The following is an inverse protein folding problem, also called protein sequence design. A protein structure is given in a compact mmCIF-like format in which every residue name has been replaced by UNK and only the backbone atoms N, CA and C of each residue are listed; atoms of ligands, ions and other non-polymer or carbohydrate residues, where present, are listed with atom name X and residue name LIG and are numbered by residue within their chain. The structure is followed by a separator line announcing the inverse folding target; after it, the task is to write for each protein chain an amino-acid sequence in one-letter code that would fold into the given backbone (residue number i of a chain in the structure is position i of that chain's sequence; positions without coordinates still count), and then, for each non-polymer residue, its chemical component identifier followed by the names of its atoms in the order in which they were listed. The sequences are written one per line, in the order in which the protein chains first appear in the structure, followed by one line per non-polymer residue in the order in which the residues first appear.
data_IF_374608437308
#
_entry.id   IF_374608437308
#
_cell.length_a   1.000
_cell.length_b   1.000
_cell.length_c   1.000
_cell.angle_alpha   90.00
_cell.angle_beta   90.00
_cell.angle_gamma   90.00
#
_symmetry.space_group_name_H-M   'P 1'
#
loop_
_entity.id
_entity.type
_entity.pdbx_description
1 polymer ?
#
# COMPACT_ATOMS: atom_id res chain seq x y z
N UNK A 1 17.51 -9.93 -16.06
CA UNK A 1 17.05 -9.60 -14.69
C UNK A 1 17.76 -10.83 -13.60
N UNK A 2 18.34 -10.59 -12.94
CA UNK A 2 18.95 -11.55 -11.90
C UNK A 2 17.72 -12.11 -11.19
N UNK A 3 17.91 -13.50 -10.37
CA UNK A 3 16.88 -13.91 -9.47
C UNK A 3 16.54 -13.14 -8.26
N UNK A 4 17.25 -12.47 -7.93
CA UNK A 4 17.59 -11.42 -6.82
C UNK A 4 16.50 -10.06 -7.14
N UNK A 5 16.45 -9.63 -8.05
CA UNK A 5 15.78 -8.02 -8.63
C UNK A 5 14.92 -8.75 -8.97
N UNK A 6 14.25 -10.01 -9.40
CA UNK A 6 12.82 -10.68 -9.92
C UNK A 6 12.15 -10.85 -8.24
N UNK A 7 13.10 -11.41 -7.40
CA UNK A 7 12.53 -11.47 -5.90
C UNK A 7 12.04 -10.98 -5.27
N UNK A 8 12.35 -9.19 -5.33
CA UNK A 8 12.55 -7.85 -4.48
C UNK A 8 11.16 -7.33 -5.73
N UNK A 9 11.26 -7.42 -6.95
CA UNK A 9 9.94 -6.63 -7.54
C UNK A 9 8.91 -7.66 -7.47
N UNK A 10 8.86 -8.88 -7.24
CA UNK A 10 7.49 -9.58 -6.88
C UNK A 10 6.92 -9.15 -5.48
N UNK A 11 7.72 -9.15 -4.55
CA UNK A 11 7.99 -8.69 -3.07
C UNK A 11 7.33 -7.66 -2.96
N UNK A 12 7.74 -6.44 -3.32
CA UNK A 12 7.16 -5.16 -3.66
C UNK A 12 5.94 -4.86 -4.06
N UNK A 13 5.86 -5.66 -5.34
CA UNK A 13 4.18 -6.20 -5.82
C UNK A 13 3.20 -6.51 -5.03
N UNK A 14 3.56 -7.56 -4.30
CA UNK A 14 2.92 -8.33 -3.38
C UNK A 14 2.34 -7.13 -1.87
N UNK A 15 3.24 -6.39 -1.29
CA UNK A 15 3.28 -5.84 -0.20
C UNK A 15 2.35 -4.61 -1.07
N UNK A 16 2.41 -3.96 -1.54
CA UNK A 16 1.98 -3.07 -2.93
C UNK A 16 0.23 -3.15 -2.92
N UNK A 17 0.09 -4.68 -3.51
CA UNK A 17 -1.35 -5.39 -4.09
C UNK A 17 -1.66 -5.00 -2.56
N UNK A 18 -1.08 -6.17 -1.76
CA UNK A 18 -2.34 -6.12 -0.48
C UNK A 18 -2.71 -5.01 0.50
N UNK A 19 -1.72 -3.84 -0.01
CA UNK A 19 -2.04 -2.53 0.49
C UNK A 19 -2.55 -1.77 0.08
N UNK A 20 -3.35 -2.05 -1.16
CA UNK A 20 -4.28 -1.38 -2.07
C UNK A 20 -5.47 -2.57 -1.82
N UNK A 21 -5.24 -3.49 -2.11
CA UNK A 21 -6.55 -4.39 -1.10
C UNK A 21 -7.33 -4.07 -0.16
N UNK A 22 -6.47 -3.76 0.82
CA UNK A 22 -6.98 -3.50 2.22
C UNK A 22 -8.06 -2.08 2.07
N UNK A 23 -8.25 -1.58 1.40
CA UNK A 23 -9.17 -0.33 1.41
C UNK A 23 -10.54 -1.29 0.83
N UNK A 24 -10.82 -2.67 0.12
CA UNK A 24 -11.73 -3.21 0.03
C UNK A 24 -12.01 -3.89 1.11
N UNK A 25 -11.63 -4.33 2.04
CA UNK A 25 -11.85 -4.68 3.08
C UNK A 25 -13.41 -3.31 3.90
N UNK A 26 -12.54 -2.15 3.88
CA UNK A 26 -13.69 -1.33 4.59
C UNK A 26 -15.05 -0.71 3.67
N UNK A 27 -14.99 -1.09 2.15
CA UNK A 27 -16.16 -1.04 1.68
C UNK A 27 -16.95 -2.29 1.91
N UNK A 28 -16.61 -3.66 2.15
CA UNK A 28 -17.17 -4.56 2.51
C UNK A 28 -17.65 -4.42 3.98
N UNK A 29 -17.12 -3.73 4.64
CA UNK A 29 -17.35 -3.56 6.43
C UNK A 29 -18.62 -2.65 6.07
N UNK A 30 -18.72 -1.06 5.67
CA UNK A 30 -20.09 -1.29 5.66
C UNK A 30 -21.32 -1.98 4.47
N UNK A 31 -20.79 -2.24 3.73
CA UNK A 31 -22.04 -3.02 3.28
C UNK A 31 -22.63 -4.04 3.67
N UNK A 32 -21.89 -5.20 4.57
CA UNK A 32 -22.35 -5.84 5.51
C UNK A 32 -22.68 -5.52 7.09
N UNK A 33 -22.62 -4.43 7.29
CA UNK A 33 -22.81 -3.46 8.51
C UNK A 33 -22.56 -3.50 9.88
N UNK A 34 -20.60 -4.37 9.41
CA UNK A 34 -19.77 -5.10 10.09
C UNK A 34 -18.69 -4.37 10.19
N UNK A 35 -18.73 -3.38 10.52
CA UNK A 35 -17.68 -2.59 10.92
C UNK A 35 -16.47 -3.30 12.10
N UNK A 36 -16.55 -2.99 13.03
CA UNK A 36 -15.72 -3.72 13.99
C UNK A 36 -14.79 -5.07 12.91
N UNK A 37 -15.25 -5.84 12.54
CA UNK A 37 -14.80 -7.23 12.05
C UNK A 37 -13.62 -6.69 10.86
N UNK A 38 -15.04 -5.46 9.94
CA UNK A 38 -13.80 -5.51 8.67
C UNK A 38 -13.09 -4.63 9.01
N UNK A 39 -12.58 -3.47 10.14
CA UNK A 39 -11.70 -2.92 10.47
C UNK A 39 -10.29 -3.56 11.07
N UNK A 40 -10.84 -5.07 11.62
CA UNK A 40 -9.72 -6.04 12.51
C UNK A 40 -9.29 -6.12 10.99
N UNK A 41 -10.11 -6.54 10.06
CA UNK A 41 -9.20 -7.07 8.49
C UNK A 41 -8.41 -6.18 8.02
N UNK A 42 -8.98 -4.54 7.91
CA UNK A 42 -8.30 -3.96 7.65
C UNK A 42 -7.03 -3.95 8.55
N UNK A 43 -6.49 -3.70 9.29
CA UNK A 43 -5.43 -4.04 10.16
C UNK A 43 -4.38 -4.64 9.83
N UNK A 44 -5.06 -6.22 9.83
CA UNK A 44 -4.30 -7.44 9.49
C UNK A 44 -3.56 -7.00 8.59
N UNK A 45 -4.18 -6.75 7.22
CA UNK A 45 -3.81 -6.37 5.72
C UNK A 45 -2.75 -5.51 5.93
N UNK A 46 -2.97 -4.24 6.34
CA UNK A 46 -1.94 -3.40 6.45
C UNK A 46 -0.52 -3.74 7.44
N UNK A 47 -0.94 -4.42 8.72
CA UNK A 47 0.25 -4.81 9.17
C UNK A 47 1.50 -5.83 8.84
N UNK A 48 0.52 -6.74 7.98
CA UNK A 48 1.19 -7.60 6.95
C UNK A 48 1.75 -7.33 5.83
N UNK A 49 1.33 -6.44 4.89
CA UNK A 49 1.96 -5.28 4.13
C UNK A 49 3.05 -4.60 5.10
N UNK A 50 3.09 -4.35 6.00
CA UNK A 50 4.37 -3.20 6.94
C UNK A 50 5.69 -4.39 7.48
N UNK A 51 4.67 -5.63 8.09
CA UNK A 51 5.69 -5.99 8.32
C UNK A 51 6.49 -7.05 6.94
N UNK A 52 6.06 -7.34 6.06
CA UNK A 52 6.71 -7.73 4.52
C UNK A 52 7.80 -6.63 4.14
N UNK A 53 7.44 -5.49 4.37
CA UNK A 53 7.88 -4.31 3.66
C UNK A 53 9.50 -3.66 4.69
N UNK A 54 8.84 -4.32 6.07
CA UNK A 54 10.58 -4.49 6.60
C UNK A 54 11.47 -5.57 6.37
N UNK A 55 11.26 -6.80 5.70
CA UNK A 55 12.07 -7.56 4.87
C UNK A 55 12.60 -7.26 3.74
N UNK A 56 12.31 -6.52 3.22
CA UNK A 56 12.42 -5.69 2.00
C UNK A 56 13.48 -4.97 2.16
N UNK A 57 13.88 -4.26 3.16
CA UNK A 57 14.92 -3.82 3.98
C UNK A 57 16.21 -4.38 3.40
N UNK A 58 16.39 -5.37 3.91
CA UNK A 58 17.89 -6.14 4.13
C UNK A 58 17.93 -6.63 2.60
N UNK A 59 17.22 -7.45 1.83
CA UNK A 59 17.34 -7.91 0.03
C UNK A 59 17.40 -6.44 -0.76
N UNK A 60 17.32 -5.57 -0.26
CA UNK A 60 17.67 -4.13 -0.78
C UNK A 60 19.24 -3.79 -0.74
N UNK A 61 19.26 -4.30 0.51
CA UNK A 61 20.99 -3.70 0.87
C UNK A 61 21.86 -4.65 0.51
N UNK A 62 21.47 -6.25 0.42
CA UNK A 62 22.04 -7.09 -0.17
C UNK A 62 22.55 -7.08 -1.78
N UNK A 63 21.43 -6.00 -2.06
CA UNK A 63 21.64 -5.62 -4.09
C UNK A 63 22.89 -4.34 -4.21
N UNK A 64 22.37 -3.57 -3.42
CA UNK A 64 23.85 -2.69 -3.02
C UNK A 64 24.67 -3.26 -2.78
N UNK A 65 24.89 -3.78 -1.94
CA UNK A 65 26.47 -4.66 -1.51
C UNK A 65 27.21 -5.67 -3.23
N UNK A 66 25.91 -6.20 -3.22
CA UNK A 66 26.27 -6.85 -4.33
C UNK A 66 26.67 -6.18 -5.83
N UNK A 67 26.56 -4.79 -5.77
CA UNK A 67 26.55 -3.83 -6.93
C UNK A 67 27.86 -2.99 -6.68
N UNK A 68 28.00 -3.03 -5.44
CA UNK A 68 29.13 -2.09 -4.89
C UNK A 68 30.50 -2.86 -5.40
N UNK A 69 30.49 -4.06 -4.85
CA UNK A 69 31.48 -5.41 -5.19
C UNK A 69 31.66 -5.62 -6.80
N UNK A 70 30.86 -5.32 -7.72
CA UNK A 70 31.12 -6.13 -8.86
C UNK A 70 31.12 -4.04 -9.72
N UNK A 71 31.93 -2.86 -9.46
CA UNK A 71 31.41 -1.37 -9.69
C UNK A 71 31.08 -1.12 -10.86
N UNK A 72 29.72 -1.80 -10.87
CA UNK A 72 28.64 -1.80 -11.95
C UNK A 72 27.55 -0.73 -11.27
N UNK A 73 28.14 0.25 -10.90
CA UNK A 73 27.05 1.43 -10.81
C UNK A 73 25.94 2.01 -11.59
N UNK A 74 26.18 1.89 -13.15
CA UNK A 74 25.36 2.61 -14.14
C UNK A 74 23.69 1.34 -14.08
N UNK A 75 23.75 0.19 -13.26
CA UNK A 75 22.54 -0.54 -13.63
C UNK A 75 21.97 -0.42 -12.08
N UNK A 76 22.01 0.01 -11.47
CA UNK A 76 21.81 0.32 -9.51
C UNK A 76 20.53 1.26 -9.89
N UNK A 77 20.59 2.57 -10.04
CA UNK A 77 19.24 3.28 -10.38
C UNK A 77 18.30 2.56 -11.20
N UNK A 78 18.51 1.99 -12.45
CA UNK A 78 17.73 1.68 -12.93
C UNK A 78 16.94 0.02 -12.39
N UNK A 79 17.45 -0.58 -11.80
CA UNK A 79 16.98 -1.28 -10.81
C UNK A 79 16.30 -1.04 -9.48
N UNK A 80 16.26 -0.17 -8.80
CA UNK A 80 15.15 0.96 -7.97
C UNK A 80 14.10 1.27 -8.34
N UNK A 81 14.67 2.08 -9.59
CA UNK A 81 13.28 2.39 -10.45
C UNK A 81 11.77 1.43 -11.20
N UNK A 82 12.55 0.11 -11.50
CA UNK A 82 12.42 -1.09 -11.73
C UNK A 82 11.58 -1.42 -10.40
N UNK A 83 11.75 -1.71 -9.37
CA UNK A 83 11.03 -1.85 -7.93
C UNK A 83 10.18 -0.87 -7.84
N UNK A 84 10.03 0.55 -8.30
CA UNK A 84 9.29 1.50 -7.82
C UNK A 84 7.95 1.17 -8.68
N UNK A 85 8.53 0.89 -10.51
CA UNK A 85 7.61 1.07 -10.97
C UNK A 85 6.76 -1.02 -10.96
N UNK A 86 7.39 -1.55 -10.10
CA UNK A 86 6.51 -3.13 -9.78
C UNK A 86 5.77 -2.80 -8.37
N UNK A 87 6.10 -1.30 -7.23
CA UNK A 87 4.92 -0.63 -6.60
C UNK A 87 3.66 0.05 -7.45
N UNK A 88 4.14 0.59 -7.96
CA UNK A 88 2.96 1.31 -9.31
C UNK A 88 2.09 0.68 -9.63
N UNK A 89 2.74 -0.78 -10.47
CA UNK A 89 2.18 -1.65 -11.32
C UNK A 89 0.93 -2.35 -10.00
N UNK A 90 1.45 -2.75 -8.89
CA UNK A 90 1.04 -3.60 -8.26
C UNK A 90 -0.52 -3.05 -7.26
N UNK A 91 -0.23 -1.44 -7.21
CA UNK A 91 -0.88 0.05 -6.67
C UNK A 91 -2.23 -0.40 -7.53
N UNK A 92 -1.77 0.10 -9.25
CA UNK A 92 -2.85 0.04 -10.35
C UNK A 92 -3.89 -1.17 -10.14
N UNK A 93 -3.19 -2.81 -10.60
CA UNK A 93 -4.09 -3.81 -10.51
C UNK A 93 -4.63 -4.01 -9.32
N UNK A 94 -4.06 -3.78 -8.10
CA UNK A 94 -4.58 -3.88 -6.73
C UNK A 94 -5.99 -2.91 -6.69
N UNK A 95 -5.68 -1.33 -7.18
CA UNK A 95 -7.06 -0.60 -6.93
C UNK A 95 -8.05 -0.84 -8.06
N UNK A 96 -7.58 -1.73 -9.17
CA UNK A 96 -8.83 -2.47 -10.09
C UNK A 96 -9.13 -3.55 -9.60
N UNK A 97 -8.69 -4.18 -8.77
CA UNK A 97 -9.14 -5.21 -8.16
C UNK A 97 -9.83 -5.46 -6.69
N UNK A 98 -9.88 -4.16 -6.46
CA UNK A 98 -10.93 -3.58 -5.60
C UNK A 98 -12.71 -4.05 -5.32
N UNK A 99 -13.16 -4.17 -6.37
CA UNK A 99 -14.39 -4.25 -6.51
C UNK A 99 -14.88 -6.06 -6.36
N UNK A 100 -13.98 -6.84 -7.10
CA UNK A 100 -13.26 -8.19 -6.60
C UNK A 100 -13.23 -8.08 -5.11
N UNK A 101 -12.21 -7.63 -4.58
CA UNK A 101 -12.45 -7.97 -3.77
C UNK A 101 -13.03 -8.01 -2.13
N UNK A 102 -13.76 -6.61 -2.70
CA UNK A 102 -14.73 -5.86 -1.62
C UNK A 102 -15.86 -7.66 -1.62
N UNK A 103 -16.55 -8.24 -2.73
CA UNK A 103 -17.47 -9.14 -2.69
C UNK A 103 -16.71 -10.26 -1.90
N UNK A 104 -15.23 -10.42 -2.44
CA UNK A 104 -14.74 -11.55 -1.65
C UNK A 104 -14.26 -11.45 0.43
N UNK A 105 -14.21 -10.30 0.99
CA UNK A 105 -14.45 -9.69 1.95
C UNK A 105 -15.34 -9.85 2.57
N UNK A 106 -16.37 -9.40 1.99
CA UNK A 106 -18.25 -9.31 2.23
C UNK A 106 -18.50 -10.76 2.56
N UNK A 107 -18.30 -11.42 1.83
CA UNK A 107 -18.26 -13.28 2.07
C UNK A 107 -17.41 -13.25 3.27
N UNK A 108 -16.08 -13.33 3.24
CA UNK A 108 -15.42 -14.02 4.17
C UNK A 108 -16.05 -13.46 5.59
N UNK A 109 -16.50 -12.41 5.96
CA UNK A 109 -17.07 -11.61 6.59
C UNK A 109 -18.24 -11.76 7.02
N UNK A 110 -18.79 -11.85 5.91
CA UNK A 110 -20.66 -13.21 6.37
C UNK A 110 -20.12 -14.78 6.91
N UNK A 111 -19.18 -15.36 6.30
CA UNK A 111 -18.38 -16.79 6.96
C UNK A 111 -18.41 -16.54 8.11
N UNK A 112 -17.44 -15.10 8.15
CA UNK A 112 -16.48 -15.33 9.71
C UNK A 112 -17.43 -15.66 11.08
N UNK A 113 -18.65 -14.87 11.04
CA UNK A 113 -19.55 -15.42 11.75
C UNK A 113 -20.23 -16.61 12.53
N UNK A 114 -20.33 -18.02 11.55
CA UNK A 114 -20.20 -19.14 11.96
C UNK A 114 -19.07 -19.64 12.47
N UNK A 115 -17.64 -19.10 12.04
CA UNK A 115 -16.40 -19.62 12.83
C UNK A 115 -15.70 -18.28 13.27
N UNK A 116 -15.98 -18.29 15.20
CA UNK A 116 -15.11 -17.56 15.28
C UNK A 116 -13.63 -17.30 15.56
N UNK A 117 -13.11 -17.58 14.71
CA UNK A 117 -11.77 -18.20 14.59
C UNK A 117 -10.73 -17.82 13.00
N UNK A 118 -10.52 -16.64 13.46
CA UNK A 118 -9.63 -15.92 12.63
C UNK A 118 -8.27 -17.18 12.21
N UNK A 119 -7.68 -18.08 12.72
CA UNK A 119 -7.42 -18.50 12.31
C UNK A 119 -7.70 -19.63 11.51
N UNK A 120 -8.63 -20.39 11.50
CA UNK A 120 -9.37 -21.13 11.11
C UNK A 120 -10.17 -20.23 9.82
N UNK A 121 -10.46 -19.36 9.87
CA UNK A 121 -10.69 -18.57 8.26
C UNK A 121 -9.58 -18.13 7.21
N UNK A 122 -7.96 -18.59 7.60
CA UNK A 122 -7.01 -18.40 6.86
C UNK A 122 -6.77 -19.51 6.31
N UNK A 123 -6.84 -20.82 7.50
CA UNK A 123 -6.66 -22.14 6.96
C UNK A 123 -8.06 -22.36 5.63
N UNK A 124 -9.68 -21.98 6.07
CA UNK A 124 -10.37 -22.37 4.69
C UNK A 124 -10.25 -21.57 3.19
N UNK A 125 -9.68 -20.35 3.34
CA UNK A 125 -9.55 -18.86 2.51
C UNK A 125 -8.21 -19.96 1.95
N UNK A 126 -7.49 -20.25 2.74
CA UNK A 126 -6.16 -21.23 1.51
C UNK A 126 -6.12 -22.48 1.42
N UNK A 127 -7.59 -23.28 1.05
CA UNK A 127 -8.70 -24.15 0.84
C UNK A 127 -8.38 -24.44 -0.99
N UNK A 128 -8.44 -25.30 -1.68
CA UNK A 128 -7.99 -25.26 -2.59
C UNK A 128 -9.63 -25.09 -3.16
N UNK A 129 -10.74 -25.63 -2.32
CA UNK A 129 -11.90 -25.22 -2.68
C UNK A 129 -12.25 -23.69 -2.25
N UNK A 130 -11.62 -23.50 -1.48
CA UNK A 130 -11.74 -21.82 -1.21
C UNK A 130 -11.00 -20.87 -2.26
N UNK A 131 -10.24 -21.08 -2.94
CA UNK A 131 -9.97 -20.94 -3.76
C UNK A 131 -10.90 -20.91 -5.73
N UNK A 132 -11.29 -22.16 -5.88
CA UNK A 132 -11.85 -22.24 -6.78
C UNK A 132 -13.27 -21.65 -6.88
N UNK A 133 -13.45 -20.97 -5.48
CA UNK A 133 -14.67 -20.36 -5.23
C UNK A 133 -14.61 -18.56 -5.41
N UNK A 134 -13.47 -18.49 -5.04
CA UNK A 134 -13.51 -17.43 -5.29
C UNK A 134 -13.29 -16.68 -6.64
N UNK A 135 -12.57 -17.84 -7.44
CA UNK A 135 -12.55 -17.86 -9.02
C UNK A 135 -13.52 -17.36 -9.86
N UNK A 136 -15.08 -18.59 -9.58
CA UNK A 136 -16.11 -18.24 -9.81
C UNK A 136 -16.58 -17.23 -9.82
N UNK A 137 -16.63 -16.24 -8.91
CA UNK A 137 -17.21 -14.86 -8.67
C UNK A 137 -16.20 -14.02 -9.40
N UNK A 138 -15.62 -14.21 -9.59
CA UNK A 138 -15.00 -12.70 -10.76
C UNK A 138 -15.77 -12.55 -12.18
N UNK A 139 -16.56 -11.63 -12.15
CA UNK A 139 -16.88 -10.78 -13.24
C UNK A 139 -16.14 -9.06 -13.36
N UNK A 140 -15.98 -9.16 -15.25
CA UNK A 140 -15.57 -7.59 -15.72
C UNK A 140 -15.76 -6.38 -14.73
N UNK A 141 -14.64 -5.89 -14.64
CA UNK A 141 -15.52 -4.14 -13.82
C UNK A 141 -16.43 -3.33 -15.21
N UNK A 142 -17.38 -3.15 -14.57
CA UNK A 142 -18.67 -2.48 -15.89
C UNK A 142 -17.80 -0.74 -15.71
N UNK A 143 -17.67 0.11 -16.60
CA UNK A 143 -16.98 1.41 -16.92
C UNK A 143 -18.16 2.37 -16.32
N UNK A 144 -19.06 2.14 -16.57
CA UNK A 144 -19.98 3.03 -15.78
C UNK A 144 -20.20 3.79 -14.76
N UNK A 145 -19.42 3.05 -13.48
CA UNK A 145 -19.01 3.94 -12.31
C UNK A 145 -17.73 4.58 -12.24
N UNK A 146 -17.33 5.16 -13.24
CA UNK A 146 -15.96 6.14 -13.60
C UNK A 146 -16.39 7.77 -13.29
N UNK A 147 -17.68 7.43 -14.47
CA UNK A 147 -18.82 8.64 -15.01
C UNK A 147 -18.97 9.49 -13.57
N UNK A 148 -18.94 8.91 -12.48
CA UNK A 148 -19.90 9.56 -11.25
C UNK A 148 -18.58 10.33 -10.19
N UNK A 149 -17.41 10.68 -10.16
CA UNK A 149 -15.85 10.71 -9.80
C UNK A 149 -15.65 12.20 -9.42
N UNK A 150 -16.59 13.01 -10.40
CA UNK A 150 -16.50 14.78 -10.17
C UNK A 150 -16.98 15.18 -9.24
N UNK A 151 -18.30 14.39 -8.20
CA UNK A 151 -18.23 15.26 -6.79
C UNK A 151 -17.74 14.79 -5.61
N UNK A 152 -16.82 15.87 -5.13
CA UNK A 152 -15.57 15.95 -4.15
C UNK A 152 -16.51 16.35 -2.74
N UNK A 153 -17.86 15.41 -2.53
CA UNK A 153 -18.72 15.68 -1.35
C UNK A 153 -18.42 14.60 -0.10
N UNK A 154 -17.04 14.04 -0.11
CA UNK A 154 -16.65 13.02 0.83
C UNK A 154 -15.35 13.66 1.88
N UNK A 155 -14.86 13.76 1.19
CA UNK A 155 -13.48 13.72 1.68
C UNK A 155 -12.47 15.05 1.30
N UNK A 156 -11.45 16.23 2.07
CA UNK A 156 -12.04 16.94 1.48
C UNK A 156 -10.09 17.17 0.36
N UNK A 157 -9.92 18.02 -0.31
CA UNK A 157 -8.62 17.71 -0.93
C UNK A 157 -7.42 17.93 -0.42
N UNK A 158 -7.26 18.30 0.72
CA UNK A 158 -6.02 18.14 1.37
C UNK A 158 -6.02 17.06 1.89
N UNK A 159 -6.80 16.14 2.30
CA UNK A 159 -6.57 14.91 2.92
C UNK A 159 -6.21 13.61 2.05
N UNK A 160 -6.55 14.03 0.80
CA UNK A 160 -6.18 13.21 -0.42
C UNK A 160 -4.91 13.55 -1.20
N UNK A 161 -4.63 15.37 -0.52
CA UNK A 161 -3.20 15.59 -1.31
C UNK A 161 -1.97 14.80 -0.30
N UNK A 162 -2.67 14.84 1.33
CA UNK A 162 -1.76 14.22 2.30
C UNK A 162 -1.45 12.64 1.99
N UNK A 163 -2.57 11.96 1.54
CA UNK A 163 -2.38 10.59 1.46
C UNK A 163 -1.51 10.11 0.19
N UNK A 164 -1.55 10.89 -0.89
CA UNK A 164 -1.04 10.74 -1.91
C UNK A 164 0.69 11.32 -1.05
N UNK A 165 1.14 11.95 -0.59
CA UNK A 165 2.34 12.43 -0.04
C UNK A 165 2.38 11.19 0.90
N UNK A 166 2.19 11.07 2.12
CA UNK A 166 2.00 9.89 2.61
C UNK A 166 2.50 8.41 1.76
N UNK A 167 1.81 8.14 0.57
CA UNK A 167 2.08 6.88 0.02
C UNK A 167 3.69 7.02 -0.72
N UNK A 168 3.86 8.46 -0.94
CA UNK A 168 4.94 8.69 -1.67
C UNK A 168 5.98 8.42 -1.20
N UNK A 169 6.28 9.09 0.59
CA UNK A 169 6.96 8.79 1.35
C UNK A 169 6.97 7.45 1.74
N UNK A 170 5.90 6.53 2.12
CA UNK A 170 6.55 5.12 2.30
C UNK A 170 7.38 4.64 1.07
N UNK A 171 6.75 4.73 -0.04
CA UNK A 171 7.47 3.69 -1.29
C UNK A 171 8.62 4.43 -1.79
N UNK A 172 9.46 5.96 -1.35
CA UNK A 172 10.91 5.84 -1.82
C UNK A 172 11.49 6.13 -0.17
N UNK A 173 10.96 5.99 0.93
CA UNK A 173 11.80 6.38 2.14
C UNK A 173 13.06 5.41 2.34
N UNK A 174 12.54 3.80 2.11
CA UNK A 174 13.79 2.53 2.39
C UNK A 174 14.73 2.48 0.92
N UNK A 175 13.84 3.01 0.02
CA UNK A 175 15.02 2.82 -1.33
C UNK A 175 15.77 4.22 -1.23
N UNK A 176 15.33 5.41 -1.55
CA UNK A 176 15.98 7.00 -1.08
C UNK A 176 17.29 6.45 0.32
N UNK A 177 16.94 6.08 1.16
CA UNK A 177 18.05 5.53 2.07
C UNK A 177 19.21 5.17 2.16
N UNK A 178 18.59 3.61 1.25
CA UNK A 178 19.45 2.91 0.70
C UNK A 178 20.93 3.40 -0.55
N UNK A 179 19.93 4.35 -1.17
CA UNK A 179 20.75 4.72 -2.23
C UNK A 179 21.19 5.95 -1.64
N UNK A 180 21.25 6.90 -1.24
CA UNK A 180 22.10 8.04 0.23
C UNK A 180 23.00 6.98 0.31
N UNK A 181 23.16 6.52 0.91
CA UNK A 181 24.54 5.26 1.24
C UNK A 181 25.18 4.76 0.37
N UNK A 182 24.78 4.33 -0.76
CA UNK A 182 25.34 3.76 -2.11
C UNK A 182 26.01 5.48 -2.37
N UNK A 183 25.66 6.66 -2.47
CA UNK A 183 26.17 7.97 -3.22
C UNK A 183 27.14 8.51 -2.01
N UNK A 184 27.29 8.18 -0.75
CA UNK A 184 28.04 8.80 -0.16
C UNK A 184 28.04 7.24 1.03
N UNK A 185 29.48 6.73 0.99
CA UNK A 185 29.21 5.22 1.73
C UNK A 185 29.81 6.00 3.14
N UNK A 186 30.59 6.59 3.28
CA UNK A 186 30.80 7.18 4.69
C UNK A 186 29.34 7.20 5.52
N UNK A 187 28.32 8.23 5.00
CA UNK A 187 27.31 8.11 5.99
C UNK A 187 25.94 6.96 5.81
N UNK A 188 26.62 5.93 5.36
CA UNK A 188 25.93 4.47 5.02
C UNK A 188 24.69 4.02 5.99
N UNK A 189 25.40 4.00 7.40
CA UNK A 189 24.45 3.75 8.35
C UNK A 189 23.38 4.68 8.53
N UNK A 190 24.29 5.67 8.58
CA UNK A 190 23.24 6.89 9.47
C UNK A 190 21.98 7.18 8.27
N UNK A 191 22.35 7.36 7.00
CA UNK A 191 21.39 7.42 6.11
C UNK A 191 20.09 6.22 5.92
N UNK A 192 20.86 5.04 6.40
CA UNK A 192 19.68 3.86 6.37
C UNK A 192 18.93 3.71 7.40
N UNK A 193 19.26 4.41 8.19
CA UNK A 193 18.46 4.91 9.80
C UNK A 193 17.28 5.65 9.50
N UNK A 194 17.66 6.74 9.15
CA UNK A 194 16.82 8.01 8.54
C UNK A 194 15.49 7.49 7.47
N UNK A 195 15.76 6.09 7.05
CA UNK A 195 14.76 5.59 6.18
C UNK A 195 13.85 4.76 7.67
N UNK A 196 13.65 4.59 8.74
CA UNK A 196 12.93 4.42 9.57
C UNK A 196 11.96 5.26 10.10
N UNK A 197 12.99 6.73 10.41
CA UNK A 197 12.00 8.29 10.44
C UNK A 197 11.15 9.09 9.62
N UNK A 198 11.69 8.56 8.45
CA UNK A 198 10.58 8.36 7.20
C UNK A 198 9.27 7.52 6.77
N UNK A 199 9.01 6.79 7.32
CA UNK A 199 8.67 5.83 7.38
C UNK A 199 7.51 5.64 8.31
N UNK A 200 8.39 5.98 9.52
CA UNK A 200 7.23 6.57 10.62
C UNK A 200 6.77 7.33 10.61
N UNK A 201 7.55 9.29 10.25
CA UNK A 201 6.84 9.94 9.58
C UNK A 201 5.38 9.86 8.58
N UNK A 202 5.69 9.12 8.01
CA UNK A 202 4.47 8.30 6.65
C UNK A 202 3.38 8.05 7.23
N UNK A 203 4.12 7.14 8.62
CA UNK A 203 2.81 5.79 9.19
C UNK A 203 2.19 7.25 9.83
N UNK A 204 2.25 7.56 10.66
CA UNK A 204 1.73 8.83 11.20
C UNK A 204 0.42 9.71 10.62
N UNK A 205 1.03 10.10 9.32
CA UNK A 205 0.49 10.70 8.16
C UNK A 205 -1.10 9.64 8.34
N UNK A 206 -0.29 8.89 7.57
CA UNK A 206 -1.71 7.47 7.75
C UNK A 206 -2.73 7.89 8.76
N UNK A 207 -2.23 7.09 9.62
CA UNK A 207 -2.85 6.58 10.97
C UNK A 207 -3.50 8.12 11.79
N UNK A 208 -2.92 9.28 11.71
CA UNK A 208 -3.31 10.44 12.21
C UNK A 208 -4.44 11.46 11.62
N UNK A 209 -4.54 11.05 10.11
CA UNK A 209 -4.84 12.12 9.28
C UNK A 209 -5.73 11.37 8.08
N UNK A 210 -5.78 10.50 7.70
CA UNK A 210 -6.80 9.44 7.09
C UNK A 210 -7.36 8.91 7.69
N UNK A 211 -6.87 7.75 8.28
CA UNK A 211 -8.08 6.43 9.01
C UNK A 211 -8.90 7.27 10.23
N UNK A 212 -8.86 8.71 10.68
CA UNK A 212 -10.00 9.18 11.43
C UNK A 212 -11.05 9.34 10.42
N UNK A 213 -10.57 10.31 9.45
CA UNK A 213 -11.31 10.57 8.31
C UNK A 213 -12.01 9.66 7.66
N UNK A 214 -11.73 8.38 7.52
CA UNK A 214 -12.32 7.07 7.03
C UNK A 214 -13.32 6.85 8.06
N UNK A 215 -12.63 6.66 9.29
CA UNK A 215 -13.94 6.03 10.54
C UNK A 215 -14.88 7.28 10.85
N UNK A 216 -14.91 8.27 10.58
CA UNK A 216 -16.02 9.10 10.37
C UNK A 216 -17.19 9.34 9.80
N UNK A 217 -16.63 9.17 8.29
CA UNK A 217 -16.85 8.61 7.10
C UNK A 217 -17.68 7.33 7.39
N UNK A 218 -17.42 6.41 8.03
CA UNK A 218 -18.17 5.24 7.99
C UNK A 218 -19.63 5.24 8.89
N UNK A 219 -19.04 5.94 10.30
CA UNK A 219 -20.07 5.90 11.56
C UNK A 219 -21.32 6.89 10.55
N UNK A 220 -20.98 7.88 9.38
CA UNK A 220 -21.89 9.00 9.20
C UNK A 220 -22.74 7.63 7.81
N UNK A 221 -22.19 6.59 7.12
CA UNK A 221 -23.04 5.91 6.54
C UNK A 221 -23.56 5.06 7.41
N UNK A 222 -23.81 4.93 8.35
CA UNK A 222 -24.18 3.98 9.50
C UNK A 222 -25.38 4.47 9.99
N UNK A 223 -25.09 6.00 10.27
CA UNK A 223 -25.88 6.66 10.64
C UNK A 223 -27.26 7.12 9.79
N UNK A 224 -26.75 6.58 8.30
CA UNK A 224 -27.40 7.06 7.18
C UNK A 224 -27.76 8.97 6.66
N UNK A 225 -26.79 9.49 7.37
CA UNK A 225 -26.46 10.89 7.38
C UNK A 225 -25.48 10.87 5.74
N UNK A 226 -24.80 9.53 5.32
CA UNK A 226 -24.14 9.48 3.97
C UNK A 226 -24.65 8.46 2.85
N UNK A 227 -24.57 8.47 2.09
CA UNK A 227 -25.32 7.53 0.99
C UNK A 227 -23.87 6.41 1.07
N UNK A 228 -23.98 5.20 1.06
CA UNK A 228 -23.01 4.04 0.85
C UNK A 228 -22.39 4.23 -0.27
N UNK A 229 -22.97 4.87 -1.23
CA UNK A 229 -22.42 5.65 -2.76
C UNK A 229 -21.44 5.92 -2.80
N UNK A 230 -21.13 7.05 -1.81
CA UNK A 230 -20.60 8.45 -1.42
C UNK A 230 -19.29 7.84 -0.72
N UNK A 231 -19.63 7.12 0.21
CA UNK A 231 -18.35 6.07 0.81
C UNK A 231 -17.57 5.70 -0.37
N UNK A 232 -18.09 4.88 -0.76
CA UNK A 232 -17.84 4.06 -1.71
C UNK A 232 -16.94 4.58 -2.96
N UNK A 233 -17.04 6.41 -3.56
CA UNK A 233 -16.52 6.79 -3.88
C UNK A 233 -15.00 7.15 -3.56
N UNK A 234 -15.43 7.99 -2.42
CA UNK A 234 -14.24 8.42 -1.52
C UNK A 234 -13.27 7.05 -1.33
N UNK A 235 -13.49 5.82 -1.18
CA UNK A 235 -12.35 4.60 -0.65
C UNK A 235 -11.66 4.99 -2.15
N UNK A 236 -12.18 4.81 -3.25
CA UNK A 236 -12.09 4.58 -4.41
C UNK A 236 -10.95 5.80 -5.07
N UNK A 237 -11.38 6.78 -4.45
CA UNK A 237 -10.76 8.34 -4.35
C UNK A 237 -9.11 7.94 -3.68
N UNK A 238 -9.11 7.45 -2.86
CA UNK A 238 -7.83 7.03 -1.66
C UNK A 238 -7.03 5.78 -2.14
N UNK A 239 -7.63 5.06 -2.64
CA UNK A 239 -6.98 4.18 -3.50
C UNK A 239 -6.66 4.68 -4.90
N UNK A 240 -6.83 5.41 -5.54
CA UNK A 240 -6.53 6.47 -6.53
C UNK A 240 -5.22 7.12 -6.05
N UNK A 241 -5.46 7.82 -4.81
CA UNK A 241 -4.30 8.59 -4.78
C UNK A 241 -3.22 7.97 -4.05
N UNK A 242 -3.48 6.62 -3.85
CA UNK A 242 -2.28 5.72 -3.61
C UNK A 242 -1.52 5.39 -4.99
N UNK A 243 -1.88 4.64 -5.87
CA UNK A 243 -1.25 4.96 -7.50
C UNK A 243 -1.01 6.64 -7.28
N UNK A 244 -1.41 7.49 -7.03
CA UNK A 244 -0.75 8.68 -7.83
C UNK A 244 0.41 8.87 -7.17
N UNK A 245 0.38 8.61 -5.55
CA UNK A 245 2.02 8.44 -4.74
C UNK A 245 2.70 7.79 -5.38
N UNK A 246 2.27 6.33 -5.45
CA UNK A 246 3.60 5.23 -6.43
C UNK A 246 3.68 5.95 -7.34
N UNK A 247 3.40 6.93 -8.03
CA UNK A 247 3.85 7.90 -9.30
C UNK A 247 4.71 8.48 -8.53
N UNK A 248 4.52 9.45 -7.96
CA UNK A 248 4.99 10.23 -7.22
C UNK A 248 6.19 10.18 -6.56
N UNK A 249 6.30 9.05 -6.22
CA UNK A 249 7.37 8.24 -5.65
C UNK A 249 8.56 8.55 -6.89
N UNK A 250 8.05 7.78 -7.98
CA UNK A 250 9.18 7.64 -9.05
C UNK A 250 9.97 9.04 -9.34
N UNK A 251 9.56 9.85 -9.35
CA UNK A 251 10.35 11.20 -9.22
C UNK A 251 10.81 12.12 -8.31
N UNK A 252 9.94 11.41 -7.05
CA UNK A 252 11.01 11.88 -5.72
C UNK A 252 11.94 11.39 -5.52
N UNK A 253 12.33 9.74 -6.43
CA UNK A 253 13.55 9.02 -5.55
C UNK A 253 14.65 9.54 -5.90
N UNK A 254 15.27 10.38 -6.75
CA UNK A 254 16.48 11.10 -6.62
C UNK A 254 16.76 12.51 -5.54
N UNK A 255 15.69 13.36 -5.88
CA UNK A 255 15.26 13.99 -4.78
C UNK A 255 15.63 13.69 -3.22
N UNK A 256 14.94 12.87 -3.27
CA UNK A 256 14.85 12.07 -1.78
C UNK A 256 15.75 11.72 -0.97
N UNK A 257 16.66 11.21 -2.36
CA UNK A 257 18.12 10.56 -1.48
C UNK A 257 19.05 11.18 -1.19
N UNK A 258 19.03 12.50 -1.95
CA UNK A 258 20.21 13.54 -1.86
C UNK A 258 19.46 14.34 -0.64
N UNK A 259 18.08 14.65 -0.04
CA UNK A 259 18.14 15.20 1.01
C UNK A 259 18.45 14.52 2.05
N UNK A 260 18.55 12.72 1.91
CA UNK A 260 18.76 11.65 3.05
C UNK A 260 20.30 12.25 3.46
N UNK A 261 21.01 12.28 2.14
CA UNK A 261 22.46 12.69 2.08
C UNK A 261 22.87 14.03 3.13
N UNK A 262 22.05 15.23 2.89
CA UNK A 262 22.10 16.29 3.38
C UNK A 262 21.63 16.21 4.75
N UNK A 263 20.78 15.36 5.31
CA UNK A 263 20.43 14.86 6.70
C UNK A 263 21.54 14.51 7.14
N UNK A 264 21.86 13.12 6.41
CA UNK A 264 22.93 12.56 7.23
C UNK A 264 24.24 13.40 6.98
N UNK A 265 24.93 14.49 6.67
CA UNK A 265 25.47 15.40 6.77
C UNK A 265 25.48 16.24 7.54
N UNK A 266 24.22 16.60 8.62
CA UNK A 266 23.85 17.24 9.94
C UNK A 266 24.26 16.54 11.00
N UNK A 267 24.15 15.55 10.61
CA UNK A 267 23.87 14.48 12.03
C UNK A 267 25.82 14.03 12.68
#
# INVERSE_FOLDING_TARGET
MDLQLLTICLLTFAINFVGALAYAARIAGVRTQRIALAFALFNVLVLLSRLSNGFLGPFLAKRIESALLADSGDGLLFDFRLVLAAATAASVLGTLFIPTAQRWFSRAIGDFQHHRSVLTLVKVAASPRGLAFLWRAGTRPRASHLRGLCGLHGVGLSVIALNVLAQALLGVGVLASLYAGYLVPEYRVTASQLSAIVNGFATILLFVLIDPQLSVMTDDVVSGSVGEGVFRRTVVLLALSRVCGTVLAQVLFVPAAWLVVACAHLM
#
